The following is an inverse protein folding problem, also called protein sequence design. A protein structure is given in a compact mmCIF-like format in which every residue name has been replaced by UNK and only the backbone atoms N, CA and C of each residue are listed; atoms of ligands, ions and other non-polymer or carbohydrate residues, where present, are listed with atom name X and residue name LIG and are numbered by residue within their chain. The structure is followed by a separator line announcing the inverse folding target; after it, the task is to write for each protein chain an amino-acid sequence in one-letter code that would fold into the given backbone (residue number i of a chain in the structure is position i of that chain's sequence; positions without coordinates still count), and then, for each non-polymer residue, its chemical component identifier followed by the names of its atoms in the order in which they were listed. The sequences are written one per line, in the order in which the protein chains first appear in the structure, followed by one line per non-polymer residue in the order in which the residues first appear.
data_IF_961524651553
#
_entry.id   IF_961524651553
#
_cell.length_a   1.000
_cell.length_b   1.000
_cell.length_c   1.000
_cell.angle_alpha   90.00
_cell.angle_beta   90.00
_cell.angle_gamma   90.00
#
_symmetry.space_group_name_H-M   'P 1'
#
loop_
_entity.id
_entity.type
_entity.pdbx_description
1 polymer ?
#
# COMPACT_ATOMS: atom_id res chain seq x y z
N UNK A 1 14.38 -4.99 10.20
CA UNK A 1 13.08 -5.93 10.58
C UNK A 1 12.07 -5.94 12.05
N UNK A 2 11.34 -5.37 12.31
CA UNK A 2 10.11 -4.70 13.49
C UNK A 2 9.33 -6.56 13.24
N UNK A 3 8.54 -6.49 14.55
CA UNK A 3 7.65 -7.45 14.64
C UNK A 3 7.06 -6.93 15.76
N UNK A 4 5.38 -6.29 15.18
CA UNK A 4 4.31 -5.90 15.68
C UNK A 4 3.52 -6.79 16.06
N UNK A 5 2.67 -6.78 17.13
CA UNK A 5 0.97 -7.40 17.71
C UNK A 5 -0.15 -6.28 16.84
N UNK A 6 -0.68 -6.79 15.86
CA UNK A 6 -1.85 -5.99 15.52
C UNK A 6 -3.15 -6.62 15.71
N UNK A 7 -4.07 -5.71 16.25
CA UNK A 7 -5.54 -6.00 16.32
C UNK A 7 -6.38 -6.22 15.60
N UNK A 8 -7.10 -7.20 15.34
CA UNK A 8 -8.28 -7.28 14.11
C UNK A 8 -9.36 -6.18 14.19
N UNK A 9 -9.09 -5.05 15.05
CA UNK A 9 -10.15 -4.35 15.10
C UNK A 9 -9.17 -3.06 14.64
N UNK A 10 -8.09 -3.12 14.36
CA UNK A 10 -7.13 -1.60 13.80
C UNK A 10 -6.28 -1.73 12.08
N UNK A 11 -6.54 -0.24 11.97
CA UNK A 11 -6.02 -1.10 10.80
C UNK A 11 -4.25 -1.03 10.81
N UNK A 12 -3.50 -1.68 9.54
CA UNK A 12 -1.67 -2.11 9.25
C UNK A 12 -1.25 -0.43 9.79
N UNK A 13 -1.55 0.22 9.66
CA UNK A 13 -0.80 1.78 9.98
C UNK A 13 -1.00 2.49 11.49
N UNK A 14 -2.32 1.76 11.95
CA UNK A 14 -2.67 2.37 13.13
C UNK A 14 -2.45 1.11 14.41
N UNK A 15 -1.63 0.28 14.01
CA UNK A 15 -0.92 -0.63 14.46
C UNK A 15 0.65 -0.51 14.70
N UNK A 16 1.11 0.13 13.75
CA UNK A 16 2.32 0.34 13.36
C UNK A 16 2.53 1.67 13.85
N UNK A 17 1.43 2.85 13.88
CA UNK A 17 2.11 3.79 14.76
C UNK A 17 2.00 3.54 16.21
N UNK A 18 1.29 2.76 17.00
CA UNK A 18 1.29 2.32 18.29
C UNK A 18 2.69 1.81 18.85
N UNK A 19 3.17 0.97 17.62
CA UNK A 19 4.42 0.47 17.76
C UNK A 19 5.46 1.58 17.63
N UNK A 20 5.51 2.51 17.25
CA UNK A 20 6.52 3.73 17.13
C UNK A 20 7.31 3.31 15.91
N UNK A 21 6.50 2.71 14.77
CA UNK A 21 6.64 2.57 13.31
C UNK A 21 6.33 4.00 12.52
N UNK A 22 7.34 4.66 12.25
CA UNK A 22 6.66 5.35 10.94
C UNK A 22 6.63 4.92 9.96
N UNK A 23 5.60 4.46 9.52
CA UNK A 23 5.30 4.80 8.35
C UNK A 23 4.40 5.76 7.41
N UNK A 24 4.87 6.01 6.56
CA UNK A 24 4.49 6.67 5.42
C UNK A 24 3.18 6.74 4.86
N UNK A 25 2.26 8.13 5.29
CA UNK A 25 1.29 8.19 4.98
C UNK A 25 0.27 9.88 5.05
N UNK A 26 -0.44 10.01 4.79
CA UNK A 26 -1.06 11.04 3.97
C UNK A 26 -2.45 11.58 4.49
N UNK A 27 -3.24 10.56 3.48
CA UNK A 27 -4.86 10.81 3.19
C UNK A 27 -5.65 10.05 4.64
N UNK A 28 -5.37 8.59 4.88
CA UNK A 28 -5.75 7.98 5.99
C UNK A 28 -7.52 7.45 5.62
N UNK A 29 -7.83 7.60 4.09
CA UNK A 29 -9.08 7.46 4.38
C UNK A 29 -8.86 5.97 2.93
N UNK A 30 -7.64 5.76 2.14
CA UNK A 30 -7.84 4.42 1.24
C UNK A 30 -7.62 5.91 -0.13
N UNK A 31 -7.41 6.83 -0.04
CA UNK A 31 -7.79 7.13 -0.93
C UNK A 31 -6.62 7.51 -1.97
N UNK A 32 -5.16 7.59 -1.33
CA UNK A 32 -3.79 8.08 -2.07
C UNK A 32 -3.41 6.95 -1.77
N UNK A 33 -2.09 6.85 -2.48
CA UNK A 33 -0.96 5.89 -2.42
C UNK A 33 0.38 6.00 -1.55
N UNK A 34 0.11 7.04 -0.90
CA UNK A 34 1.32 7.07 0.09
C UNK A 34 1.97 5.73 1.00
N UNK A 35 0.78 5.69 1.65
CA UNK A 35 0.47 4.68 2.64
C UNK A 35 0.61 2.88 1.98
N UNK A 36 1.58 3.12 1.05
CA UNK A 36 1.04 1.51 0.14
C UNK A 36 2.38 1.10 0.79
N UNK A 37 2.25 -0.01 1.14
CA UNK A 37 3.27 -1.29 1.70
C UNK A 37 3.11 -2.49 0.49
N UNK A 38 3.98 -2.91 0.48
CA UNK A 38 3.98 -4.52 -0.07
C UNK A 38 4.41 -5.86 0.39
N UNK A 39 3.19 -6.36 0.45
CA UNK A 39 2.90 -7.67 1.63
C UNK A 39 4.16 -8.80 0.80
N UNK A 40 5.18 -9.17 1.54
CA UNK A 40 5.26 -9.84 0.99
C UNK A 40 5.74 -11.74 1.08
N UNK A 41 4.60 -11.61 2.34
CA UNK A 41 4.09 -13.02 2.42
C UNK A 41 2.39 -12.93 3.41
N UNK A 42 1.74 -13.45 3.56
CA UNK A 42 0.56 -13.55 3.89
C UNK A 42 -0.24 -12.71 3.50
N UNK A 43 -0.48 -12.88 2.31
CA UNK A 43 -1.43 -11.85 1.67
C UNK A 43 -2.96 -12.33 2.00
N UNK A 44 -3.33 -13.60 2.01
CA UNK A 44 -4.28 -14.29 2.23
C UNK A 44 -4.65 -14.09 3.29
N UNK A 45 -4.09 -12.97 4.42
CA UNK A 45 -4.37 -12.81 5.62
C UNK A 45 -4.12 -10.93 5.67
N UNK A 46 -5.12 -10.69 4.58
CA UNK A 46 -4.95 -9.61 4.50
C UNK A 46 -6.46 -9.30 3.71
N UNK A 47 -7.17 -8.41 4.68
CA UNK A 47 -8.79 -8.00 4.38
C UNK A 47 -8.68 -6.53 3.94
N UNK A 48 -8.60 -6.41 2.74
CA UNK A 48 -8.88 -4.48 2.73
C UNK A 48 -10.18 -3.91 2.38
N UNK A 49 -9.95 -3.26 3.18
CA UNK A 49 -11.28 -2.20 3.31
C UNK A 49 -11.49 -1.09 1.97
N UNK A 50 -12.86 -0.38 2.03
CA UNK A 50 -12.97 0.03 1.12
C UNK A 50 -11.88 1.75 0.56
N UNK A 51 -10.91 0.97 -0.75
CA UNK A 51 -9.90 1.81 -0.79
C UNK A 51 -9.47 2.37 -2.52
N UNK A 52 -8.76 2.79 -2.62
CA UNK A 52 -8.62 3.16 -4.55
C UNK A 52 -7.84 2.11 -4.84
N UNK A 53 -7.39 1.16 -4.54
CA UNK A 53 -6.52 -0.28 -4.77
C UNK A 53 -7.23 -1.27 -5.69
N UNK A 54 -6.31 -1.35 -6.96
CA UNK A 54 -6.93 -2.16 -7.71
C UNK A 54 -6.25 -4.03 -7.95
N UNK A 55 -7.82 -4.84 -8.10
CA UNK A 55 -7.23 -6.14 -7.98
C UNK A 55 -6.04 -6.51 -8.29
N UNK A 56 -5.48 -6.28 -9.52
CA UNK A 56 -4.32 -6.47 -10.00
C UNK A 56 -3.13 -5.87 -9.40
N UNK A 57 -3.46 -4.66 -8.78
CA UNK A 57 -2.26 -4.12 -7.78
C UNK A 57 -2.29 -5.14 -6.63
N UNK A 58 -3.45 -5.14 -6.15
CA UNK A 58 -3.76 -6.05 -4.74
C UNK A 58 -2.89 -7.66 -4.78
N UNK A 59 -3.24 -8.21 -6.37
CA UNK A 59 -2.23 -9.23 -6.60
C UNK A 59 -0.87 -9.38 -6.69
N UNK A 60 -0.27 -8.06 -7.09
CA UNK A 60 0.91 -8.03 -7.11
C UNK A 60 1.84 -7.98 -5.55
N UNK A 61 0.97 -7.81 -4.87
CA UNK A 61 0.75 -7.59 -2.95
C UNK A 61 1.42 -6.29 -2.46
N UNK A 62 0.62 -5.16 -3.24
CA UNK A 62 0.16 -4.36 -2.98
C UNK A 62 -0.57 -3.83 -2.16
N UNK A 63 -0.75 -2.82 -1.02
CA UNK A 63 -1.58 -2.83 -0.13
C UNK A 63 -1.93 -1.47 0.39
N UNK A 64 -2.68 -1.05 0.60
CA UNK A 64 -2.99 0.44 1.19
C UNK A 64 -3.18 0.22 2.93
N UNK A 65 -2.14 0.89 3.98
CA UNK A 65 -1.99 -0.11 5.36
C UNK A 65 -2.95 0.60 5.74
N UNK A 66 -3.36 2.03 5.55
CA UNK A 66 -4.38 2.58 6.36
C UNK A 66 -6.01 1.88 5.83
N UNK A 67 -6.27 1.26 5.08
CA UNK A 67 -7.10 0.60 4.62
C UNK A 67 -7.45 -0.57 4.40
N UNK A 68 -5.97 -1.43 5.17
CA UNK A 68 -5.78 -2.73 5.73
C UNK A 68 -5.90 -3.57 6.88
N UNK A 69 -6.22 -4.56 7.15
CA UNK A 69 -6.40 -5.23 8.36
C UNK A 69 -5.87 -6.35 8.21
N UNK A 70 -5.57 -7.16 9.51
CA UNK A 70 -4.79 -8.50 9.60
C UNK A 70 -6.03 -9.49 9.75
N UNK A 71 -6.35 -10.80 9.34
CA UNK A 71 -7.01 -11.42 9.85
C UNK A 71 -6.83 -12.16 10.13
N UNK A 72 -4.99 -13.01 10.18
CA UNK A 72 -3.99 -13.91 9.99
C UNK A 72 -2.52 -13.53 10.74
N UNK A 73 -1.75 -15.07 11.05
CA UNK A 73 -0.59 -14.71 11.25
C UNK A 73 0.42 -14.40 10.71
N UNK A 74 1.46 -14.11 10.15
CA UNK A 74 2.72 -14.45 9.27
C UNK A 74 2.82 -13.71 8.43
N UNK A 75 1.91 -12.29 8.32
CA UNK A 75 1.93 -11.11 7.35
C UNK A 75 3.57 -10.63 7.44
N UNK A 76 4.13 -10.51 6.36
CA UNK A 76 5.31 -10.01 6.07
C UNK A 76 5.13 -8.96 4.97
N UNK A 77 5.24 -7.03 5.93
CA UNK A 77 5.04 -5.81 4.79
C UNK A 77 5.97 -5.45 4.80
N UNK A 78 6.72 -4.74 3.29
CA UNK A 78 7.71 -3.76 3.54
C UNK A 78 7.07 -1.99 3.16
N UNK A 79 7.28 -1.47 3.87
CA UNK A 79 6.42 0.21 3.22
C UNK A 79 7.58 0.99 2.59
N UNK A 80 6.69 1.76 2.64
CA UNK A 80 7.56 3.25 1.65
C UNK A 80 7.38 2.73 0.07
N UNK A 81 6.81 2.25 -0.53
CA UNK A 81 5.89 1.21 -1.70
C UNK A 81 5.08 2.57 -2.83
N UNK A 82 4.71 3.98 -2.41
CA UNK A 82 3.78 4.43 -2.62
C UNK A 82 3.79 4.95 -4.49
N UNK A 83 5.42 5.50 -4.48
CA UNK A 83 5.55 5.55 -6.20
C UNK A 83 5.69 4.25 -6.86
N UNK A 84 6.00 3.22 -6.24
CA UNK A 84 5.58 2.03 -7.14
C UNK A 84 4.60 1.72 -7.27
N UNK A 85 3.63 1.18 -6.57
CA UNK A 85 2.28 1.35 -6.22
C UNK A 85 1.43 2.48 -7.55
N UNK A 86 1.72 3.33 -7.27
CA UNK A 86 1.40 4.61 -8.49
C UNK A 86 1.56 4.47 -9.26
N UNK A 87 2.94 4.18 -9.82
CA UNK A 87 3.22 3.93 -11.01
C UNK A 87 2.63 2.02 -12.18
N UNK A 88 2.53 1.10 -10.79
CA UNK A 88 1.85 -0.09 -11.56
C UNK A 88 0.27 0.62 -11.76
N UNK A 89 -0.41 0.95 -10.71
CA UNK A 89 -2.43 1.53 -10.99
C UNK A 89 -2.22 2.47 -12.26
N UNK A 90 -1.54 3.40 -12.10
CA UNK A 90 -1.51 4.50 -12.50
C UNK A 90 -0.73 5.18 -13.64
N UNK A 91 0.49 4.34 -13.94
CA UNK A 91 1.74 4.95 -14.90
C UNK A 91 1.60 4.47 -15.98
N UNK A 92 0.23 3.71 -16.60
CA UNK A 92 0.08 3.69 -17.93
C UNK A 92 -0.45 4.73 -19.02
N UNK A 93 -0.97 5.85 -17.71
CA UNK A 93 -1.15 7.59 -18.39
C UNK A 93 0.08 8.34 -18.14
N UNK A 94 0.75 7.94 -17.50
CA UNK A 94 2.02 8.86 -17.85
C UNK A 94 2.89 8.54 -19.25
N UNK A 95 3.38 7.33 -19.65
CA UNK A 95 3.70 6.81 -20.81
C UNK A 95 3.04 7.86 -21.45
N UNK A 96 1.61 8.38 -22.15
CA UNK A 96 1.47 9.09 -22.91
C UNK A 96 1.89 10.85 -22.43
N UNK A 97 2.53 11.58 -21.68
CA UNK A 97 2.57 12.61 -21.42
C UNK A 97 3.91 12.74 -21.36
N UNK A 98 4.67 11.57 -21.25
CA UNK A 98 6.20 11.21 -21.53
C UNK A 98 6.37 11.19 -22.74
N UNK A 99 5.83 10.69 -23.22
CA UNK A 99 6.27 10.66 -24.86
C UNK A 99 5.84 11.94 -25.54
N UNK A 100 4.68 12.68 -25.08
CA UNK A 100 4.70 14.16 -24.97
C UNK A 100 5.67 15.17 -25.04
N UNK A 101 6.44 14.92 -23.78
CA UNK A 101 7.72 15.85 -23.48
C UNK A 101 8.70 15.35 -24.52
N UNK A 102 8.92 14.19 -25.56
CA UNK A 102 9.94 14.14 -25.98
C UNK A 102 9.98 14.47 -27.59
N UNK A 103 9.01 15.02 -28.22
CA UNK A 103 8.64 15.52 -29.34
C UNK A 103 9.08 16.53 -29.24
N UNK A 104 8.74 17.79 -28.33
CA UNK A 104 9.59 19.07 -28.35
C UNK A 104 11.11 19.14 -28.31
N UNK A 105 11.61 18.25 -28.81
CA UNK A 105 12.94 18.21 -29.44
C UNK A 105 13.48 17.48 -30.75
#
# INVERSE_FOLDING_TARGET
KQTILVPKSETLLDAMEAAGIDAPHSCRTGLCTECAGRVTSGLDSIDLQACVTQDSTFNEGYVLTCAANVTGPGVEITLGMGDEMYDSQFGDFRKGHEDMQSADK
#
